data_IF_437956830367
#
_entry.id   IF_437956830367
#
_cell.length_a   1.000
_cell.length_b   1.000
_cell.length_c   1.000
_cell.angle_alpha   90.00
_cell.angle_beta   90.00
_cell.angle_gamma   90.00
#
_symmetry.space_group_name_H-M   'P 1'
#
loop_
_entity.id
_entity.type
_entity.pdbx_description
1 polymer ?
#
# COMPACT_ATOMS: atom_id res chain seq x y z
N UNK A 1 6.20 -12.03 -7.32
CA UNK A 1 5.53 -10.96 -6.75
C UNK A 1 6.40 -9.96 -6.23
N UNK A 2 6.19 -8.46 -6.32
CA UNK A 2 7.47 -7.77 -6.46
C UNK A 2 7.31 -7.18 -5.21
N UNK A 3 8.14 -7.42 -3.87
CA UNK A 3 7.70 -6.66 -2.68
C UNK A 3 8.36 -5.87 -2.39
N UNK A 4 7.95 -4.30 -2.09
CA UNK A 4 9.01 -3.09 -1.68
C UNK A 4 8.95 -3.29 -0.28
N UNK A 5 10.01 -3.98 0.16
CA UNK A 5 10.22 -4.07 1.68
C UNK A 5 11.34 -3.12 1.90
N UNK A 6 11.07 -2.00 2.81
CA UNK A 6 11.78 -1.20 3.92
C UNK A 6 12.33 -1.93 4.72
N UNK A 7 14.14 -1.49 4.64
CA UNK A 7 15.26 -2.02 5.15
C UNK A 7 15.34 -2.47 6.72
N UNK A 8 14.51 -1.77 7.26
CA UNK A 8 14.20 -1.89 8.67
C UNK A 8 12.75 -2.18 8.70
N UNK A 9 11.98 -2.81 8.18
CA UNK A 9 10.43 -2.99 8.27
C UNK A 9 10.57 -4.19 9.44
N UNK A 10 9.43 -4.07 10.60
CA UNK A 10 9.74 -4.86 11.62
C UNK A 10 8.36 -6.07 10.81
N UNK A 11 7.10 -5.49 10.30
CA UNK A 11 6.30 -6.35 10.31
C UNK A 11 6.35 -6.78 8.61
N UNK A 12 7.52 -7.57 8.93
CA UNK A 12 7.40 -8.15 7.07
C UNK A 12 6.26 -9.18 6.57
N UNK A 13 5.90 -9.46 5.49
CA UNK A 13 4.84 -10.31 5.11
C UNK A 13 5.10 -11.65 5.73
N UNK A 14 6.05 -12.32 5.86
CA UNK A 14 6.76 -13.19 6.72
C UNK A 14 5.76 -13.28 8.11
N UNK A 15 6.14 -12.10 8.71
CA UNK A 15 5.91 -11.92 10.01
C UNK A 15 4.46 -12.38 10.23
N UNK A 16 3.92 -11.43 9.56
CA UNK A 16 2.57 -11.25 9.44
C UNK A 16 1.44 -12.51 9.15
N UNK A 17 2.56 -13.45 7.84
CA UNK A 17 1.69 -14.94 8.08
C UNK A 17 1.99 -15.54 9.25
N UNK A 18 3.20 -15.87 9.70
CA UNK A 18 3.31 -16.46 11.24
C UNK A 18 2.10 -15.87 12.14
N UNK A 19 1.87 -14.66 12.13
CA UNK A 19 1.09 -14.51 13.10
C UNK A 19 -0.56 -14.90 12.88
N UNK A 20 -0.85 -14.60 11.78
CA UNK A 20 -2.29 -15.06 10.71
C UNK A 20 -2.13 -16.84 11.41
N UNK A 21 -0.97 -17.22 11.02
CA UNK A 21 -0.72 -19.10 11.73
C UNK A 21 -0.66 -19.66 12.98
N UNK A 22 -0.74 -18.40 13.51
CA UNK A 22 -0.27 -19.08 15.31
C UNK A 22 -1.96 -19.43 15.86
N UNK A 23 -1.68 -20.47 16.78
CA UNK A 23 -2.81 -21.25 17.00
C UNK A 23 -3.52 -20.27 18.42
N UNK A 24 -4.99 -20.47 18.40
CA UNK A 24 -5.59 -19.64 19.47
C UNK A 24 -5.43 -19.60 20.71
N UNK A 25 -4.47 -20.70 21.07
CA UNK A 25 -3.40 -21.03 22.19
C UNK A 25 -2.67 -20.06 22.64
N UNK A 26 -2.17 -19.20 22.07
CA UNK A 26 -1.26 -18.05 21.80
C UNK A 26 -1.39 -17.02 21.58
N UNK A 27 -1.44 -16.39 22.91
CA UNK A 27 -1.81 -14.55 23.55
C UNK A 27 -0.86 -14.05 22.72
N UNK A 28 -1.75 -12.52 22.50
CA UNK A 28 -1.68 -11.42 21.70
C UNK A 28 -0.05 -10.82 22.06
N UNK A 29 -0.12 -11.33 23.39
CA UNK A 29 1.06 -10.51 24.77
C UNK A 29 2.53 -11.32 24.23
N UNK A 30 2.39 -12.24 23.68
CA UNK A 30 3.60 -13.53 24.05
C UNK A 30 3.74 -13.11 22.08
N UNK A 31 3.20 -12.93 21.48
CA UNK A 31 3.61 -13.08 20.34
C UNK A 31 4.28 -11.44 19.91
N UNK A 32 3.41 -10.57 21.08
CA UNK A 32 4.44 -8.90 20.40
C UNK A 32 5.30 -9.20 21.56
N UNK A 33 5.79 -9.88 22.25
CA UNK A 33 7.01 -9.84 23.35
C UNK A 33 8.21 -10.27 21.95
N UNK A 34 7.43 -11.54 20.82
CA UNK A 34 8.63 -12.54 20.27
C UNK A 34 8.83 -11.16 19.06
N UNK A 35 7.89 -10.60 18.57
CA UNK A 35 8.25 -9.91 17.31
C UNK A 35 8.64 -8.57 17.77
N UNK A 36 8.85 -7.93 19.07
CA UNK A 36 9.34 -7.10 19.51
C UNK A 36 8.35 -5.80 19.13
N UNK A 37 7.02 -5.94 18.82
CA UNK A 37 5.81 -5.23 17.98
C UNK A 37 4.75 -4.68 19.20
N UNK A 38 3.86 -3.63 19.50
CA UNK A 38 3.03 -3.53 20.24
C UNK A 38 1.71 -4.99 19.97
N UNK A 39 1.17 -4.99 20.99
CA UNK A 39 -0.23 -5.95 21.24
C UNK A 39 -1.49 -5.51 19.84
N UNK A 40 -1.70 -4.30 19.81
CA UNK A 40 -2.08 -4.45 18.79
C UNK A 40 -2.31 -4.42 17.84
N UNK A 41 -0.45 -4.34 17.19
CA UNK A 41 0.05 -4.75 15.70
C UNK A 41 -0.20 -5.94 15.55
N UNK A 42 0.09 -6.97 16.67
CA UNK A 42 -0.68 -8.33 16.36
C UNK A 42 -2.01 -8.56 16.17
N UNK A 43 -3.00 -8.12 16.97
CA UNK A 43 -4.36 -8.13 16.94
C UNK A 43 -4.83 -7.59 15.69
N UNK A 44 -4.30 -6.97 15.23
CA UNK A 44 -4.78 -6.21 13.46
C UNK A 44 -4.72 -6.96 12.59
N UNK A 45 -2.86 -7.52 12.62
CA UNK A 45 -2.27 -8.71 11.63
C UNK A 45 -3.40 -10.39 11.66
N UNK A 46 -3.44 -10.98 13.03
CA UNK A 46 -4.26 -11.96 13.47
C UNK A 46 -5.50 -12.08 12.63
N UNK A 47 -6.42 -10.69 12.42
CA UNK A 47 -7.40 -11.03 12.28
C UNK A 47 -7.85 -10.31 10.71
N UNK A 48 -6.49 -9.86 10.04
CA UNK A 48 -6.41 -9.47 9.13
C UNK A 48 -6.68 -10.65 8.29
N UNK A 49 -7.68 -10.60 6.81
CA UNK A 49 -7.79 -11.81 5.67
C UNK A 49 -6.71 -10.95 5.08
N UNK A 50 -5.57 -10.24 4.83
CA UNK A 50 -4.61 -9.95 3.68
C UNK A 50 -3.30 -10.03 4.52
N UNK A 51 -1.45 -10.53 3.72
CA UNK A 51 -1.12 -10.27 4.54
C UNK A 51 0.05 -9.30 3.54
N UNK A 52 -0.18 -9.03 2.06
CA UNK A 52 0.90 -8.31 1.47
C UNK A 52 -0.39 -6.66 1.84
N UNK A 53 0.63 -6.01 1.47
CA UNK A 53 0.49 -4.37 1.10
C UNK A 53 -0.68 -3.95 -0.06
N UNK A 54 -2.00 -3.23 0.15
CA UNK A 54 -2.30 -3.61 -0.91
C UNK A 54 -1.51 -2.08 -1.59
N UNK A 55 -1.83 -1.66 -2.91
CA UNK A 55 -1.60 -0.69 -3.79
C UNK A 55 -2.08 0.67 -2.91
N UNK A 56 -1.14 2.00 -2.69
CA UNK A 56 -1.39 3.21 -2.75
C UNK A 56 -1.92 3.95 -3.72
N UNK A 57 -2.10 3.16 -4.15
CA UNK A 57 -2.46 3.92 -6.12
C UNK A 57 -4.23 3.95 -5.57
N UNK A 58 -4.59 4.53 -6.35
CA UNK A 58 -6.43 5.05 -6.03
C UNK A 58 -7.26 3.69 -7.29
N UNK A 59 -7.80 2.88 -6.51
CA UNK A 59 -8.25 2.17 -7.53
C UNK A 59 -8.96 3.30 -8.44
N UNK A 60 -9.43 4.29 -8.57
CA UNK A 60 -10.28 4.88 -9.91
C UNK A 60 -9.50 6.20 -9.73
N UNK A 61 -8.37 6.71 -10.62
CA UNK A 61 -8.01 7.65 -11.17
C UNK A 61 -8.95 8.48 -11.60
N UNK A 62 -9.08 9.28 -11.02
CA UNK A 62 -9.84 10.63 -11.23
C UNK A 62 -9.12 11.56 -12.21
N UNK A 63 -9.25 11.20 -13.48
CA UNK A 63 -8.72 11.37 -14.37
C UNK A 63 -9.85 12.95 -14.88
N UNK A 64 -9.64 13.82 -14.89
CA UNK A 64 -10.41 15.40 -14.65
C UNK A 64 -10.62 15.48 -16.25
N UNK A 65 -9.78 14.71 -16.89
CA UNK A 65 -9.61 15.01 -18.36
C UNK A 65 -10.26 13.94 -19.12
N UNK A 66 -11.25 13.84 -19.89
CA UNK A 66 -11.88 13.15 -21.06
C UNK A 66 -10.49 12.22 -22.13
N UNK A 67 -10.62 11.32 -22.65
CA UNK A 67 -8.85 10.97 -23.21
C UNK A 67 -9.41 12.21 -24.83
N UNK A 68 -10.32 12.61 -25.23
CA UNK A 68 -10.03 13.62 -26.41
C UNK A 68 -9.99 14.93 -25.59
N UNK A 69 -9.86 15.56 -24.54
CA UNK A 69 -9.58 16.30 -23.99
C UNK A 69 -7.80 16.22 -23.27
N UNK A 70 -7.49 15.07 -22.95
CA UNK A 70 -5.72 15.29 -23.17
C UNK A 70 -5.30 15.01 -24.76
N UNK A 71 -5.60 14.48 -25.82
CA UNK A 71 -5.11 14.78 -26.60
C UNK A 71 -4.99 16.55 -27.56
N UNK A 72 -6.44 16.87 -26.35
CA UNK A 72 -6.16 18.60 -27.06
C UNK A 72 -5.32 19.25 -26.72
N UNK A 73 -4.87 18.76 -25.14
CA UNK A 73 -4.05 19.48 -24.04
C UNK A 73 -2.65 18.99 -24.43
N UNK A 74 -2.36 17.91 -24.80
CA UNK A 74 -1.27 17.30 -25.89
C UNK A 74 -0.77 18.26 -26.98
N UNK A 75 -1.91 18.02 -27.61
CA UNK A 75 -1.13 18.88 -28.52
C UNK A 75 -0.94 20.42 -28.91
N UNK A 76 -2.07 21.05 -27.97
CA UNK A 76 -1.72 22.31 -27.52
C UNK A 76 -0.32 22.85 -26.87
N UNK A 77 -0.06 21.70 -25.77
CA UNK A 77 1.52 21.72 -25.53
C UNK A 77 2.49 21.47 -26.44
N UNK A 78 2.68 20.62 -26.94
CA UNK A 78 3.12 21.02 -28.72
C UNK A 78 3.60 22.10 -29.26
N UNK A 79 2.45 22.69 -29.35
CA UNK A 79 2.58 23.86 -30.77
C UNK A 79 2.80 24.85 -30.01
N UNK A 80 2.22 25.38 -28.80
CA UNK A 80 2.08 26.17 -27.90
C UNK A 80 3.28 26.13 -27.56
N UNK A 81 3.89 25.18 -26.68
CA UNK A 81 5.59 25.12 -25.53
C UNK A 81 5.32 26.00 -24.34
N UNK A 82 3.77 26.10 -24.04
CA UNK A 82 3.51 26.87 -22.91
C UNK A 82 3.40 25.77 -21.47
N UNK A 83 3.20 26.08 -20.46
CA UNK A 83 3.01 25.34 -19.10
C UNK A 83 1.84 24.73 -19.13
N UNK A 84 1.99 23.38 -18.42
CA UNK A 84 0.34 23.37 -17.86
C UNK A 84 -0.49 24.03 -17.34
N UNK A 85 -0.19 24.64 -16.59
CA UNK A 85 -0.53 25.49 -15.68
C UNK A 85 -1.43 27.14 -16.45
N UNK A 86 -0.58 26.93 -17.80
CA UNK A 86 -1.34 28.53 -18.61
C UNK A 86 -2.03 27.73 -19.65
N UNK A 87 -2.20 26.74 -19.87
CA UNK A 87 -3.34 25.80 -20.58
C UNK A 87 -4.57 25.46 -19.71
#
# INVERSE_FOLDING_TARGET
MDIKLHKTATTTPRIRKEIQQAPASVSDSELARRYHVSCPTIARWRYRSTQHDRPHTRHNLLATLSPVQEEIVVALRDYLRLSVDDL
#
